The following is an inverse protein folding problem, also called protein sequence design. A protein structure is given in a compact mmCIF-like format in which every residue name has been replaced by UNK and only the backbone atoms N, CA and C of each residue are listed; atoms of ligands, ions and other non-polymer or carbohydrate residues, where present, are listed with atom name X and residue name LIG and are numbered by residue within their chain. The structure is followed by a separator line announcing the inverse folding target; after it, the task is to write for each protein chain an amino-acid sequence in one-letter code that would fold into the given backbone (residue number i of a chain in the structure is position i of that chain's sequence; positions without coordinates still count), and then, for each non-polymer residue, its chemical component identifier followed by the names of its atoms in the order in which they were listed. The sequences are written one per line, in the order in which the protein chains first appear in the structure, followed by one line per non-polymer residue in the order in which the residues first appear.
data_IF_814113938901
#
_entry.id   IF_814113938901
#
_cell.length_a   1.000
_cell.length_b   1.000
_cell.length_c   1.000
_cell.angle_alpha   90.00
_cell.angle_beta   90.00
_cell.angle_gamma   90.00
#
_symmetry.space_group_name_H-M   'P 1'
#
loop_
_entity.id
_entity.type
_entity.pdbx_description
1 polymer ?
#
# COMPACT_ATOMS: atom_id res chain seq x y z
N UNK A 1 -11.60 -45.45 32.91
CA UNK A 1 -12.90 -45.27 32.85
C UNK A 1 -13.98 -44.33 31.74
N UNK A 2 -14.88 -44.96 31.00
CA UNK A 2 -15.33 -44.38 30.20
C UNK A 2 -15.82 -42.96 30.14
N UNK A 3 -16.25 -42.81 31.34
CA UNK A 3 -16.57 -41.11 31.88
C UNK A 3 -15.40 -40.36 31.53
N UNK A 4 -14.50 -40.92 32.61
CA UNK A 4 -13.47 -39.91 32.42
C UNK A 4 -12.97 -39.73 30.77
N UNK A 5 -12.77 -40.64 30.45
CA UNK A 5 -12.02 -40.52 29.13
C UNK A 5 -12.78 -39.54 28.13
N UNK A 6 -14.36 -39.80 28.01
CA UNK A 6 -15.24 -38.87 27.43
C UNK A 6 -14.73 -37.27 27.97
N UNK A 7 -14.85 -37.38 29.14
CA UNK A 7 -14.83 -35.59 29.70
C UNK A 7 -13.46 -35.08 29.32
N UNK A 8 -12.47 -36.16 29.37
CA UNK A 8 -10.99 -35.91 28.60
C UNK A 8 -10.71 -35.08 27.15
N UNK A 9 -11.77 -35.74 26.52
CA UNK A 9 -11.82 -36.18 24.82
C UNK A 9 -12.89 -34.53 24.72
N UNK A 10 -13.83 -34.38 25.57
CA UNK A 10 -14.55 -32.80 25.60
C UNK A 10 -13.73 -31.87 25.81
N UNK A 11 -12.88 -32.09 26.76
CA UNK A 11 -11.97 -31.01 27.01
C UNK A 11 -11.16 -30.46 26.00
N UNK A 12 -10.41 -31.38 25.41
CA UNK A 12 -9.53 -31.68 24.13
C UNK A 12 -10.82 -30.87 23.25
N UNK A 13 -11.52 -31.01 22.78
CA UNK A 13 -12.16 -30.10 21.49
C UNK A 13 -12.36 -28.95 22.18
N UNK A 14 -12.98 -28.71 23.31
CA UNK A 14 -13.58 -26.87 23.83
C UNK A 14 -11.83 -26.39 23.16
N UNK A 15 -10.65 -26.76 24.02
CA UNK A 15 -9.07 -26.27 23.83
C UNK A 15 -9.38 -26.36 22.19
N UNK A 16 -9.50 -27.16 21.70
CA UNK A 16 -8.93 -27.11 20.11
C UNK A 16 -10.14 -25.76 19.20
N UNK A 17 -10.88 -26.00 19.70
CA UNK A 17 -12.32 -24.84 19.42
C UNK A 17 -11.95 -23.15 19.51
N UNK A 18 -11.68 -23.58 21.12
CA UNK A 18 -11.04 -22.07 21.29
C UNK A 18 -9.45 -21.62 20.60
N UNK A 19 -8.52 -22.21 20.34
CA UNK A 19 -7.36 -22.07 19.71
C UNK A 19 -8.04 -21.89 17.67
N UNK A 20 -8.70 -22.57 17.61
CA UNK A 20 -9.41 -21.80 15.75
C UNK A 20 -10.29 -20.46 16.40
N UNK A 21 -11.10 -20.14 17.37
CA UNK A 21 -11.59 -18.66 17.55
C UNK A 21 -10.47 -17.73 17.78
N UNK A 22 -9.30 -17.86 18.22
CA UNK A 22 -8.44 -16.76 18.31
C UNK A 22 -7.45 -16.85 16.72
N UNK A 23 -7.14 -18.15 16.59
CA UNK A 23 -6.37 -18.12 15.03
C UNK A 23 -7.75 -17.34 13.81
N UNK A 24 -8.72 -17.44 13.98
CA UNK A 24 -9.82 -16.89 13.27
C UNK A 24 -9.78 -15.21 13.83
N UNK A 25 -9.43 -14.82 14.60
CA UNK A 25 -9.72 -13.61 15.23
C UNK A 25 -7.87 -12.88 14.90
N UNK A 26 -6.69 -13.41 14.43
CA UNK A 26 -5.90 -12.83 13.92
C UNK A 26 -5.67 -13.29 12.52
N UNK A 27 -6.22 -13.78 11.86
CA UNK A 27 -6.82 -13.90 10.43
C UNK A 27 -7.14 -12.91 9.97
N UNK A 28 -8.79 -12.63 10.94
CA UNK A 28 -9.17 -11.33 10.29
C UNK A 28 -8.30 -9.99 10.95
N UNK A 29 -7.66 -9.68 11.83
CA UNK A 29 -6.66 -8.48 12.20
C UNK A 29 -5.35 -8.44 10.98
N UNK A 30 -5.29 -9.72 10.81
CA UNK A 30 -3.89 -9.20 9.75
C UNK A 30 -4.49 -9.53 8.61
N UNK A 31 -5.68 -9.21 8.16
CA UNK A 31 -6.67 -9.28 6.76
C UNK A 31 -6.52 -7.57 6.69
N UNK A 32 -7.41 -7.08 7.67
CA UNK A 32 -7.53 -5.84 8.11
C UNK A 32 -6.17 -4.55 7.71
N UNK A 33 -5.35 -5.38 8.18
CA UNK A 33 -3.97 -4.18 8.39
C UNK A 33 -3.14 -4.34 6.75
N UNK A 34 -3.43 -5.91 6.02
CA UNK A 34 -3.09 -6.14 4.76
C UNK A 34 -3.99 -4.96 3.76
N UNK A 35 -5.60 -5.27 4.45
CA UNK A 35 -5.99 -3.72 3.38
C UNK A 35 -5.59 -2.83 3.73
N UNK A 36 -5.51 -1.92 4.66
CA UNK A 36 -4.73 -0.83 5.07
C UNK A 36 -3.72 -0.68 4.41
N UNK A 37 -2.67 -1.62 4.44
CA UNK A 37 -1.86 -1.27 3.66
C UNK A 37 -1.37 -1.41 2.35
N UNK A 38 -2.22 -1.96 1.62
CA UNK A 38 -2.50 -1.97 -0.13
C UNK A 38 -3.23 -0.82 -0.28
N UNK A 39 -4.38 0.56 0.35
CA UNK A 39 -4.92 1.24 0.30
C UNK A 39 -3.16 2.22 0.53
N UNK A 40 -2.61 2.00 1.58
CA UNK A 40 -1.54 3.03 1.23
C UNK A 40 -0.59 3.14 0.01
N UNK A 41 -0.38 1.83 -0.64
CA UNK A 41 0.75 1.32 -1.48
C UNK A 41 0.23 2.39 -2.74
N UNK A 42 -1.17 1.73 -2.83
CA UNK A 42 -1.76 2.41 -3.49
C UNK A 42 -2.02 4.19 -4.01
N UNK A 43 -2.62 4.73 -2.80
CA UNK A 43 -1.81 6.12 -2.29
C UNK A 43 -0.64 6.32 -2.74
N UNK A 44 0.64 5.90 -2.52
CA UNK A 44 1.51 6.16 -2.94
C UNK A 44 1.91 6.28 -3.88
N UNK A 45 1.57 4.93 -4.62
CA UNK A 45 1.99 4.91 -6.69
C UNK A 45 1.01 6.01 -7.04
N UNK A 46 -0.12 6.34 -6.61
CA UNK A 46 -0.76 7.35 -7.31
C UNK A 46 0.06 8.64 -7.26
N UNK A 47 0.42 9.22 -5.98
CA UNK A 47 1.19 10.50 -5.72
C UNK A 47 2.65 9.95 -6.43
N UNK A 48 3.26 9.14 -6.58
CA UNK A 48 4.53 8.80 -7.33
C UNK A 48 4.36 9.40 -8.78
N UNK A 49 3.34 8.40 -9.16
CA UNK A 49 2.83 8.64 -10.88
C UNK A 49 2.78 10.32 -10.95
N UNK A 50 2.29 11.18 -10.22
CA UNK A 50 1.72 12.51 -10.21
C UNK A 50 2.85 13.43 -10.17
N UNK A 51 4.09 12.70 -9.16
CA UNK A 51 5.27 13.58 -9.42
C UNK A 51 6.03 13.36 -10.43
N UNK A 52 6.35 12.25 -11.35
CA UNK A 52 6.57 11.83 -12.16
C UNK A 52 6.33 13.18 -13.50
N UNK A 53 4.69 12.68 -13.50
CA UNK A 53 3.88 14.12 -14.52
C UNK A 53 4.43 15.50 -13.90
N UNK A 54 4.17 15.99 -12.99
CA UNK A 54 4.88 17.01 -12.49
C UNK A 54 6.49 17.51 -13.29
N UNK A 55 7.27 16.48 -12.91
CA UNK A 55 8.61 16.82 -13.10
C UNK A 55 9.01 17.06 -14.94
N UNK A 56 8.12 16.30 -15.62
CA UNK A 56 7.91 15.94 -16.98
C UNK A 56 7.59 17.09 -17.31
N UNK A 57 6.53 17.82 -16.74
CA UNK A 57 6.05 19.39 -17.19
C UNK A 57 7.20 20.03 -16.72
N UNK A 58 7.52 20.68 -16.05
CA UNK A 58 8.71 20.89 -15.18
C UNK A 58 9.59 20.82 -16.38
N UNK A 59 10.27 19.78 -17.02
CA UNK A 59 11.17 19.96 -17.65
C UNK A 59 10.89 20.68 -18.94
N UNK A 60 9.81 20.04 -19.84
CA UNK A 60 9.23 20.75 -20.77
C UNK A 60 8.91 22.16 -20.83
N UNK A 61 8.78 22.95 -19.25
CA UNK A 61 8.74 24.31 -19.29
C UNK A 61 9.69 24.91 -19.66
N UNK A 62 11.07 24.34 -18.96
CA UNK A 62 12.57 25.09 -18.79
C UNK A 62 12.86 24.99 -20.27
N UNK A 63 12.24 23.72 -21.10
CA UNK A 63 13.11 23.69 -22.76
C UNK A 63 12.38 25.19 -23.10
N UNK A 64 10.76 24.99 -23.36
CA UNK A 64 10.01 26.30 -23.68
C UNK A 64 11.08 27.52 -23.01
N UNK A 65 11.06 27.59 -22.28
CA UNK A 65 12.08 28.88 -21.63
C UNK A 65 13.12 29.28 -22.73
N UNK A 66 14.01 27.67 -22.66
CA UNK A 66 15.40 28.16 -23.21
C UNK A 66 15.58 28.64 -24.67
N UNK A 67 13.96 28.20 -25.61
CA UNK A 67 14.17 28.24 -26.62
C UNK A 67 13.55 29.78 -26.73
N UNK A 68 12.87 30.27 -25.72
CA UNK A 68 12.37 31.51 -26.02
C UNK A 68 13.36 32.84 -25.68
N UNK A 69 14.50 32.46 -24.58
CA UNK A 69 15.51 33.22 -24.71
C UNK A 69 16.43 32.99 -25.74
N UNK A 70 17.00 32.44 -26.14
CA UNK A 70 17.60 31.92 -27.44
C UNK A 70 17.38 32.72 -28.59
N UNK A 71 16.07 32.59 -28.80
CA UNK A 71 15.18 33.49 -29.68
C UNK A 71 15.44 34.81 -29.67
N UNK A 72 15.12 35.13 -28.46
CA UNK A 72 15.37 36.73 -27.58
C UNK A 72 16.70 36.61 -27.57
N UNK A 73 17.64 36.48 -27.71
CA UNK A 73 19.37 36.77 -27.60
C UNK A 73 19.57 36.71 -29.39
N UNK A 74 19.21 35.95 -29.81
CA UNK A 74 19.20 36.12 -31.30
C UNK A 74 19.13 37.36 -32.35
N UNK A 75 17.58 37.70 -31.83
CA UNK A 75 16.90 38.99 -32.22
C UNK A 75 17.59 40.11 -31.91
N UNK A 76 18.37 40.24 -30.52
CA UNK A 76 19.13 41.34 -29.90
C UNK A 76 20.23 41.09 -30.68
N UNK A 77 20.71 40.42 -31.31
CA UNK A 77 22.40 40.40 -31.99
C UNK A 77 21.68 41.10 -33.33
N UNK A 78 20.96 40.97 -33.93
CA UNK A 78 20.25 41.18 -35.38
C UNK A 78 19.85 42.43 -35.83
#
# INVERSE_FOLDING_TARGET
MLTGSIASAAKKVEDYNQQVEQYTKLIHEKTTILNDLNNKINQASANLQKSTVDEQNLALSTSKLDKINANFKSNLMT
#
